data_IF_023539890531
#
_entry.id   IF_023539890531
#
_cell.length_a   1.000
_cell.length_b   1.000
_cell.length_c   1.000
_cell.angle_alpha   90.00
_cell.angle_beta   90.00
_cell.angle_gamma   90.00
#
_symmetry.space_group_name_H-M   'P 1'
#
loop_
_entity.id
_entity.type
_entity.pdbx_description
1 polymer ?
#
# COMPACT_ATOMS: atom_id res chain seq x y z
N UNK A 1 23.10 -11.19 -4.74
CA UNK A 1 21.86 -11.06 -3.61
C UNK A 1 20.66 -11.23 -4.60
N UNK A 2 19.38 -11.75 -4.07
CA UNK A 2 18.53 -11.84 -4.46
C UNK A 2 17.76 -10.93 -4.59
N UNK A 3 16.50 -10.23 -5.89
CA UNK A 3 16.14 -9.08 -6.03
C UNK A 3 14.76 -8.41 -4.85
N UNK A 4 14.76 -9.82 -4.31
CA UNK A 4 13.74 -9.25 -3.04
C UNK A 4 14.01 -9.09 -1.62
N UNK A 5 15.52 -9.32 -1.54
CA UNK A 5 16.24 -8.99 -0.14
C UNK A 5 16.13 -7.08 -0.70
N UNK A 6 16.60 -6.80 -1.44
CA UNK A 6 16.95 -5.41 -1.76
C UNK A 6 15.53 -4.76 -1.45
N UNK A 7 14.69 -5.31 -1.54
CA UNK A 7 13.20 -4.15 -1.50
C UNK A 7 13.35 -4.15 -0.08
N UNK A 8 13.48 -5.25 0.85
CA UNK A 8 12.49 -5.89 2.23
C UNK A 8 14.16 -4.54 2.52
N UNK A 9 15.07 -4.56 2.23
CA UNK A 9 16.43 -3.87 2.94
C UNK A 9 15.89 -2.47 2.69
N UNK A 10 15.94 -2.38 1.63
CA UNK A 10 14.85 -0.43 1.21
C UNK A 10 13.95 -0.15 2.43
N UNK A 11 12.87 -1.05 2.47
CA UNK A 11 12.19 -0.65 3.41
C UNK A 11 12.26 -0.62 4.82
N UNK A 12 13.32 -1.39 5.24
CA UNK A 12 13.65 -1.42 6.35
C UNK A 12 14.27 -0.22 6.69
N UNK A 13 14.65 0.41 5.94
CA UNK A 13 15.75 1.64 6.43
C UNK A 13 14.92 3.31 6.11
N UNK A 14 13.60 2.90 5.43
CA UNK A 14 13.44 4.40 4.45
C UNK A 14 11.87 4.24 5.53
N UNK A 15 11.54 3.36 5.83
CA UNK A 15 9.99 3.20 6.22
C UNK A 15 9.43 4.47 7.21
N UNK A 16 10.75 4.86 8.36
CA UNK A 16 10.31 6.13 9.25
C UNK A 16 10.21 7.25 8.24
N UNK A 17 11.17 7.58 7.12
CA UNK A 17 11.32 8.77 6.63
C UNK A 17 9.62 8.71 5.53
N UNK A 18 9.17 8.11 5.38
CA UNK A 18 7.32 7.93 4.57
C UNK A 18 6.59 8.38 5.99
N UNK A 19 6.91 7.95 7.32
CA UNK A 19 5.85 8.28 8.70
C UNK A 19 5.88 9.80 8.34
N UNK A 20 7.14 10.80 8.19
CA UNK A 20 7.16 12.23 8.41
C UNK A 20 6.47 12.38 7.14
N UNK A 21 6.46 11.93 6.11
CA UNK A 21 5.86 12.26 4.46
C UNK A 21 4.48 12.49 5.08
N UNK A 22 3.69 11.59 6.17
CA UNK A 22 2.45 11.80 6.29
C UNK A 22 1.80 12.42 7.34
N UNK A 23 2.60 13.02 8.17
CA UNK A 23 2.85 13.82 9.43
C UNK A 23 2.35 15.08 8.89
N UNK A 24 3.14 15.93 8.02
CA UNK A 24 3.97 16.63 7.76
C UNK A 24 2.72 17.03 6.04
N UNK A 25 2.31 16.44 5.46
CA UNK A 25 2.58 16.20 3.60
C UNK A 25 3.45 16.99 2.90
N UNK A 26 4.48 16.97 3.70
CA UNK A 26 5.56 18.45 3.10
C UNK A 26 6.59 18.06 2.28
N UNK A 27 7.36 16.87 3.47
CA UNK A 27 8.60 16.61 2.72
C UNK A 27 9.15 14.46 2.85
N UNK A 28 9.81 14.56 2.19
CA UNK A 28 9.85 13.30 1.57
C UNK A 28 11.47 13.33 1.82
N UNK A 29 12.81 12.88 2.84
CA UNK A 29 13.75 13.08 2.88
C UNK A 29 14.16 11.38 2.62
N UNK A 30 14.18 11.00 1.27
CA UNK A 30 14.07 10.05 0.30
C UNK A 30 15.99 10.45 -0.06
N UNK A 31 16.66 9.57 0.68
CA UNK A 31 17.83 9.75 1.12
C UNK A 31 18.57 9.00 -1.30
N UNK A 32 18.33 9.72 -1.82
CA UNK A 32 18.48 8.97 -2.89
C UNK A 32 20.14 8.77 -3.55
N UNK A 33 20.92 7.90 -3.56
CA UNK A 33 21.82 7.83 -4.30
C UNK A 33 21.92 8.40 -6.07
N UNK A 34 22.01 9.99 -5.75
CA UNK A 34 21.62 10.41 -6.87
C UNK A 34 22.94 11.42 -6.59
N UNK A 35 23.18 12.75 -7.71
CA UNK A 35 24.32 13.58 -7.86
C UNK A 35 23.62 14.72 -7.34
N UNK A 36 24.16 15.29 -5.99
CA UNK A 36 23.31 16.64 -5.44
C UNK A 36 22.66 17.35 -5.74
N UNK A 37 22.98 18.05 -7.42
CA UNK A 37 22.11 18.94 -8.16
C UNK A 37 21.10 17.88 -8.36
N UNK A 38 21.23 16.73 -8.85
CA UNK A 38 19.45 15.93 -9.21
C UNK A 38 18.94 15.82 -7.79
N UNK A 39 19.45 15.58 -6.70
CA UNK A 39 18.66 15.82 -5.54
C UNK A 39 17.42 16.93 -5.08
N UNK A 40 18.43 17.87 -5.25
CA UNK A 40 17.52 19.42 -5.76
C UNK A 40 16.40 19.57 -6.70
N UNK A 41 16.76 19.06 -7.76
CA UNK A 41 15.91 19.55 -8.95
C UNK A 41 14.50 18.43 -8.60
N UNK A 42 15.06 16.90 -8.26
CA UNK A 42 13.61 16.42 -7.74
C UNK A 42 13.02 16.93 -6.49
N UNK A 43 13.73 17.68 -5.65
CA UNK A 43 13.17 18.19 -4.28
C UNK A 43 11.92 19.19 -4.95
N UNK A 44 12.64 19.95 -5.66
CA UNK A 44 11.64 21.15 -6.29
C UNK A 44 10.57 21.06 -6.75
N UNK A 45 10.82 19.98 -7.69
CA UNK A 45 9.94 19.67 -9.05
C UNK A 45 8.92 18.42 -8.79
N UNK A 46 9.55 17.60 -8.12
CA UNK A 46 8.65 16.25 -8.15
C UNK A 46 7.67 16.42 -6.31
N UNK A 47 8.78 16.53 -5.35
CA UNK A 47 8.34 16.76 -4.14
C UNK A 47 6.77 17.09 -4.12
N UNK A 48 6.64 18.51 -4.38
CA UNK A 48 4.75 19.23 -4.38
C UNK A 48 4.32 18.17 -5.20
N UNK A 49 4.93 17.34 -5.97
CA UNK A 49 3.46 16.45 -7.17
C UNK A 49 3.56 15.26 -6.15
N UNK A 50 4.54 14.66 -5.47
CA UNK A 50 4.03 13.44 -4.53
C UNK A 50 3.39 13.72 -3.56
N UNK A 51 3.82 15.24 -2.69
CA UNK A 51 2.81 15.29 -1.48
C UNK A 51 1.67 15.46 -1.93
N UNK A 52 0.98 16.51 -3.32
CA UNK A 52 -0.50 16.35 -3.45
C UNK A 52 -1.43 14.63 -3.58
N UNK A 53 -0.71 13.96 -4.52
CA UNK A 53 -0.84 12.55 -5.05
C UNK A 53 -1.21 12.13 -3.22
N UNK A 54 -0.31 12.24 -2.20
CA UNK A 54 -0.12 11.34 -0.98
C UNK A 54 -1.40 11.68 -0.07
N UNK A 55 -1.38 13.02 -0.34
CA UNK A 55 -2.64 13.87 0.42
C UNK A 55 -4.18 13.24 -0.22
N UNK A 56 -3.97 13.23 -1.60
CA UNK A 56 -5.71 12.90 -2.60
C UNK A 56 -5.26 11.57 -2.02
N UNK A 57 -4.41 10.04 -1.73
CA UNK A 57 -4.50 9.02 -1.46
C UNK A 57 -4.97 8.78 -0.55
N UNK A 58 -4.78 9.23 0.42
CA UNK A 58 -4.64 9.47 1.83
C UNK A 58 -6.78 9.64 2.02
N UNK A 59 -7.11 10.98 1.75
CA UNK A 59 -8.49 11.04 1.07
C UNK A 59 -8.83 10.26 0.71
N UNK A 60 -8.76 9.80 -0.49
CA UNK A 60 -9.76 8.30 -0.97
C UNK A 60 -9.70 6.81 -0.17
N UNK A 61 -8.54 6.78 0.46
CA UNK A 61 -8.88 5.65 1.25
C UNK A 61 -9.58 5.51 2.68
N UNK A 62 -9.51 7.14 3.15
CA UNK A 62 -10.72 7.81 4.26
C UNK A 62 -12.18 7.48 3.90
N UNK A 63 -12.46 8.01 2.12
CA UNK A 63 -13.52 7.91 1.94
C UNK A 63 -13.69 6.66 1.52
N UNK A 64 -13.16 5.32 1.26
CA UNK A 64 -13.42 4.35 1.28
C UNK A 64 -13.96 3.37 2.97
N UNK A 65 -12.89 3.72 3.25
CA UNK A 65 -12.74 3.14 5.13
C UNK A 65 -14.40 3.75 5.58
N UNK A 66 -14.60 5.05 5.39
CA UNK A 66 -16.07 5.95 5.76
C UNK A 66 -16.93 5.14 5.58
N UNK A 67 -17.34 4.73 4.32
CA UNK A 67 -18.42 3.67 3.28
C UNK A 67 -18.30 2.20 3.82
N UNK A 68 -16.92 1.48 4.13
CA UNK A 68 -17.02 -0.10 4.19
C UNK A 68 -16.69 -0.53 5.31
N UNK A 69 -16.36 0.41 6.16
CA UNK A 69 -15.70 0.02 7.49
C UNK A 69 -16.60 -0.07 8.41
N UNK A 70 -17.11 -0.86 9.42
CA UNK A 70 -17.82 -0.88 10.39
C UNK A 70 -17.05 -1.24 11.25
N UNK A 71 -17.81 -0.46 12.99
CA UNK A 71 -17.69 -0.81 14.03
C UNK A 71 -17.44 -2.66 14.39
N UNK A 72 -16.77 -3.06 15.12
CA UNK A 72 -16.69 -4.87 15.20
C UNK A 72 -16.18 -5.73 13.85
N UNK A 73 -15.68 -5.22 12.11
CA UNK A 73 -15.26 -5.93 11.61
C UNK A 73 -13.95 -6.04 11.59
N UNK A 74 -13.33 -7.02 11.26
CA UNK A 74 -12.15 -7.77 11.10
C UNK A 74 -11.18 -6.90 9.63
N UNK A 75 -10.24 -6.31 9.76
CA UNK A 75 -10.12 -5.57 8.79
C UNK A 75 -8.32 -6.02 8.80
N UNK A 76 -7.83 -6.24 7.72
CA UNK A 76 -6.15 -6.21 7.60
C UNK A 76 -5.91 -5.47 6.25
N UNK A 77 -5.06 -4.68 7.22
CA UNK A 77 -3.93 -3.62 6.70
C UNK A 77 -2.55 -4.36 5.76
N UNK A 78 -2.86 -4.58 4.65
CA UNK A 78 -1.95 -5.62 3.72
C UNK A 78 -0.59 -4.26 3.70
N UNK A 79 0.64 -4.41 3.90
CA UNK A 79 2.10 -3.63 4.00
C UNK A 79 1.64 -2.30 4.53
N UNK A 80 1.13 -2.48 6.07
CA UNK A 80 0.69 -1.19 6.85
C UNK A 80 1.67 -0.48 6.87
N UNK A 81 3.01 -0.41 7.18
CA UNK A 81 4.23 0.66 6.74
C UNK A 81 4.24 1.35 7.74
N UNK A 82 3.96 2.69 7.96
CA UNK A 82 3.77 3.65 8.88
C UNK A 82 2.39 3.38 10.18
N UNK A 83 1.53 2.71 9.63
CA UNK A 83 0.55 2.17 10.24
C UNK A 83 -0.69 3.57 10.09
N UNK A 84 -0.28 4.18 8.97
CA UNK A 84 -1.86 5.57 9.24
C UNK A 84 -2.91 5.08 8.52
N UNK A 85 -3.08 3.90 7.83
CA UNK A 85 -4.72 3.37 8.02
C UNK A 85 -5.12 2.67 8.99
N UNK A 86 -3.83 1.63 9.25
CA UNK A 86 -4.02 1.13 10.54
C UNK A 86 -4.79 1.81 11.68
N UNK A 87 -4.03 3.21 12.01
CA UNK A 87 -4.76 3.86 13.24
C UNK A 87 -6.38 4.46 12.45
N UNK A 88 -6.79 4.90 11.33
CA UNK A 88 -7.45 5.25 11.34
C UNK A 88 -8.86 3.57 10.84
N UNK A 89 -8.43 2.96 10.62
CA UNK A 89 -9.12 1.63 11.01
C UNK A 89 -9.52 1.72 12.86
N UNK A 90 -8.69 1.38 13.66
CA UNK A 90 -8.72 1.46 14.98
C UNK A 90 -10.00 2.50 15.53
N UNK A 91 -9.37 3.78 14.92
CA UNK A 91 -10.62 4.94 15.16
C UNK A 91 -12.07 4.47 14.96
N UNK A 92 -12.01 3.70 13.96
CA UNK A 92 -13.23 2.93 13.55
C UNK A 92 -13.83 2.11 14.69
N UNK A 93 -13.14 1.75 15.46
CA UNK A 93 -13.51 0.27 16.09
C UNK A 93 -12.99 -0.87 15.51
N UNK A 94 -12.67 -0.78 14.68
CA UNK A 94 -12.47 -2.41 13.81
C UNK A 94 -11.51 -2.66 14.56
N UNK A 95 -11.31 -4.68 13.97
CA UNK A 95 -9.95 -5.44 15.18
C UNK A 95 -9.50 -5.74 13.49
N UNK A 96 -7.93 -4.93 13.58
CA UNK A 96 -7.31 -4.57 13.13
C UNK A 96 -6.04 -5.54 13.33
N UNK A 97 -5.46 -6.23 11.65
CA UNK A 97 -4.65 -7.13 11.41
C UNK A 97 -3.84 -5.87 10.63
N UNK A 98 -2.36 -5.64 10.99
CA UNK A 98 -1.52 -4.77 10.65
C UNK A 98 -0.56 -6.04 10.00
N UNK A 99 -0.37 -6.36 8.44
CA UNK A 99 0.42 -7.13 7.91
C UNK A 99 1.46 -6.30 7.66
N UNK A 100 2.83 -6.90 7.22
CA UNK A 100 3.99 -6.27 6.23
C UNK A 100 4.98 -6.73 6.52
N UNK A 101 5.75 -7.40 5.61
CA UNK A 101 6.94 -8.27 5.72
C UNK A 101 8.36 -8.09 5.89
N UNK A 102 8.09 -6.60 6.32
CA UNK A 102 9.49 -5.81 6.98
C UNK A 102 8.73 -5.83 9.31
N UNK A 103 10.04 -6.18 9.68
CA UNK A 103 9.42 -5.96 10.92
C UNK A 103 9.44 -4.64 11.69
N UNK A 104 10.47 -3.88 10.56
CA UNK A 104 10.76 -2.46 10.96
C UNK A 104 9.40 -1.73 10.91
N UNK A 105 8.67 -1.88 10.00
CA UNK A 105 7.37 -1.50 9.80
C UNK A 105 6.14 -1.95 10.20
N UNK A 106 6.43 -2.85 11.02
CA UNK A 106 4.91 -3.65 12.39
C UNK A 106 5.83 -2.64 13.74
N UNK A 107 6.66 -2.63 14.02
CA UNK A 107 7.44 -1.52 14.66
C UNK A 107 7.39 -0.27 14.85
N UNK A 108 7.24 0.23 13.99
CA UNK A 108 7.07 1.55 14.14
C UNK A 108 5.27 1.91 13.82
N UNK A 109 4.37 0.71 13.32
CA UNK A 109 3.39 0.89 13.44
C UNK A 109 2.47 0.62 14.60
N UNK A 110 3.41 -0.15 15.61
CA UNK A 110 3.06 -0.60 16.94
C UNK A 110 3.57 1.08 17.54
N UNK A 111 4.47 1.14 17.25
CA UNK A 111 4.91 2.82 18.02
C UNK A 111 3.88 3.62 18.28
N UNK A 112 3.72 4.20 17.12
CA UNK A 112 2.63 4.71 16.46
C UNK A 112 1.04 4.70 16.79
N UNK A 113 0.34 3.51 16.95
CA UNK A 113 -1.03 3.20 17.52
C UNK A 113 -0.91 3.36 18.81
N UNK A 114 0.46 2.58 19.47
CA UNK A 114 0.40 2.73 21.39
C UNK A 114 0.68 4.75 21.67
N UNK A 115 1.17 5.54 20.74
CA UNK A 115 1.24 7.06 20.76
C UNK A 115 -0.69 7.71 20.26
N UNK A 116 -0.99 7.01 19.41
CA UNK A 116 -2.05 7.73 18.82
C UNK A 116 -3.30 7.48 19.65
N UNK A 117 -3.78 6.23 19.82
CA UNK A 117 -4.81 5.36 19.75
C UNK A 117 -4.23 4.61 20.92
N UNK A 118 -3.87 4.66 21.89
CA UNK A 118 -3.66 3.84 22.97
C UNK A 118 -4.81 2.53 23.68
N UNK A 119 -6.20 3.46 23.28
CA UNK A 119 -7.47 2.99 24.13
C UNK A 119 -7.97 1.56 22.95
N UNK A 120 -7.01 1.50 21.97
CA UNK A 120 -7.98 0.25 20.86
C UNK A 120 -6.53 -0.41 20.61
N UNK A 121 -5.05 -0.72 21.53
CA UNK A 121 -4.21 -1.63 21.59
C UNK A 121 -4.28 -2.98 21.47
N UNK A 122 -5.74 -3.24 22.09
CA UNK A 122 -6.27 -4.24 22.47
C UNK A 122 -6.91 -5.09 21.03
N UNK A 123 -6.96 -4.18 20.12
CA UNK A 123 -8.12 -4.82 19.25
C UNK A 123 -7.06 -4.79 17.70
N UNK A 124 -5.82 -4.60 18.22
CA UNK A 124 -4.68 -5.17 17.04
C UNK A 124 -3.75 -5.97 16.58
N UNK A 125 -3.73 -7.13 15.74
CA UNK A 125 -2.28 -7.68 15.75
C UNK A 125 -1.68 -7.41 14.41
N UNK A 126 -0.47 -7.95 15.04
CA UNK A 126 0.56 -7.49 14.00
C UNK A 126 1.40 -8.85 13.77
N UNK A 127 1.22 -8.93 12.37
CA UNK A 127 1.91 -10.11 11.69
C UNK A 127 2.70 -9.95 10.57
N UNK A 128 3.52 -10.59 10.44
CA UNK A 128 4.48 -10.65 9.65
C UNK A 128 4.91 -11.46 8.27
N UNK A 129 4.06 -10.97 7.59
CA UNK A 129 3.51 -12.01 6.66
C UNK A 129 3.90 -11.46 5.46
N UNK A 130 4.81 -12.43 4.44
CA UNK A 130 5.13 -12.10 3.20
C UNK A 130 4.20 -12.31 2.48
N UNK A 131 3.01 -11.85 1.86
CA UNK A 131 1.58 -11.91 0.95
C UNK A 131 1.80 -12.53 0.01
N UNK A 132 2.82 -12.88 -0.71
CA UNK A 132 2.73 -13.41 -2.27
C UNK A 132 3.51 -14.91 -1.61
N UNK A 133 3.55 -15.59 -0.69
CA UNK A 133 4.24 -16.89 -0.32
C UNK A 133 3.17 -17.58 0.73
N UNK A 134 2.10 -16.23 1.67
CA UNK A 134 1.07 -17.39 2.46
C UNK A 134 -0.05 -16.76 2.44
N UNK A 135 -0.94 -17.47 2.82
CA UNK A 135 -2.74 -16.82 3.17
C UNK A 135 -2.91 -15.79 4.01
N UNK A 136 -3.38 -14.73 3.71
CA UNK A 136 -3.96 -13.65 5.04
C UNK A 136 -4.77 -14.47 5.66
N UNK A 137 -4.58 -13.74 6.98
CA UNK A 137 -5.95 -14.81 8.16
C UNK A 137 -7.45 -13.99 7.57
N UNK A 138 -8.16 -14.96 7.53
CA UNK A 138 -9.88 -14.09 7.39
C UNK A 138 -9.93 -13.00 7.77
N UNK A 139 -10.91 -12.58 7.32
CA UNK A 139 -11.23 -11.16 7.22
C UNK A 139 -12.41 -10.57 6.69
N UNK A 140 -12.58 -9.22 7.16
CA UNK A 140 -14.53 -9.21 6.27
C UNK A 140 -13.56 -7.96 5.07
N UNK A 141 -12.84 -7.25 5.18
CA UNK A 141 -11.93 -6.30 4.56
C UNK A 141 -10.55 -6.73 4.50
N UNK A 142 -10.18 -6.30 2.64
CA UNK A 142 -8.37 -6.18 3.16
C UNK A 142 -8.70 -4.84 2.41
N UNK A 143 -7.28 -3.89 2.84
CA UNK A 143 -6.82 -2.68 2.38
C UNK A 143 -5.09 -3.19 1.97
N UNK A 144 -4.64 -3.01 0.23
CA UNK A 144 -3.35 -3.04 0.12
C UNK A 144 -3.03 -1.63 -0.50
N UNK A 145 -2.90 -0.68 0.23
CA UNK A 145 -2.13 0.28 -0.34
C UNK A 145 -0.73 0.77 -0.56
N UNK A 146 -0.62 0.38 -2.02
CA UNK A 146 0.90 0.85 -2.42
C UNK A 146 1.70 -0.43 -2.09
N UNK A 147 1.32 -1.42 -2.39
CA UNK A 147 1.80 -2.76 -2.20
C UNK A 147 2.46 -3.34 -3.61
N UNK A 148 1.32 -3.71 -4.38
CA UNK A 148 1.43 -4.04 -5.92
C UNK A 148 2.45 -3.37 -6.49
N UNK A 149 3.03 -2.29 -6.75
CA UNK A 149 4.50 -1.75 -6.94
C UNK A 149 5.28 -2.44 -6.77
N UNK A 150 5.27 -3.36 -5.68
CA UNK A 150 6.68 -4.04 -5.32
C UNK A 150 6.17 -5.52 -5.81
N UNK A 151 5.13 -6.12 -5.78
CA UNK A 151 4.81 -7.44 -6.48
C UNK A 151 5.42 -7.86 -7.62
N UNK A 152 6.27 -8.93 -7.10
CA UNK A 152 6.42 -9.75 -8.90
C UNK A 152 5.42 -10.21 -9.70
N UNK A 153 4.79 -11.46 -8.52
CA UNK A 153 3.71 -12.15 -9.66
C UNK A 153 2.60 -11.64 -8.35
N UNK A 154 1.44 -11.25 -9.50
CA UNK A 154 0.36 -10.52 -9.18
C UNK A 154 -0.63 -11.10 -8.66
N UNK A 155 -0.17 -12.96 -9.60
CA UNK A 155 -1.37 -14.17 -9.16
C UNK A 155 -1.03 -14.64 -7.94
N UNK A 156 0.10 -14.70 -7.41
CA UNK A 156 0.80 -15.10 -5.97
C UNK A 156 0.02 -13.88 -5.04
N UNK A 157 -0.08 -13.09 -5.51
CA UNK A 157 -0.71 -12.02 -4.40
C UNK A 157 -2.22 -12.23 -4.11
N UNK A 158 -2.85 -11.93 -4.96
CA UNK A 158 -4.27 -11.90 -5.28
C UNK A 158 -4.79 -13.49 -5.21
N UNK A 159 -4.27 -15.03 -5.00
CA UNK A 159 -4.46 -15.64 -4.46
C UNK A 159 -4.32 -16.24 -3.07
N UNK A 160 -3.83 -15.43 -2.47
CA UNK A 160 -3.59 -15.50 -1.11
C UNK A 160 -4.36 -14.37 -0.41
N UNK A 161 -4.81 -13.77 -0.83
CA UNK A 161 -5.83 -12.41 -1.14
C UNK A 161 -7.38 -12.81 -0.64
N UNK A 162 -7.59 -13.33 -1.52
CA UNK A 162 -9.00 -13.10 -2.00
C UNK A 162 -9.97 -14.55 -1.75
N UNK A 163 -9.37 -15.59 -1.23
CA UNK A 163 -10.09 -16.87 -0.34
C UNK A 163 -10.14 -15.92 1.06
N UNK A 164 -9.30 -15.27 1.40
CA UNK A 164 -9.73 -14.95 3.25
C UNK A 164 -10.55 -13.95 3.18
N UNK A 165 -10.79 -12.89 2.28
CA UNK A 165 -11.98 -11.85 2.46
C UNK A 165 -13.20 -12.17 1.91
N UNK A 166 -13.91 -10.62 1.97
CA UNK A 166 -15.15 -10.67 1.08
C UNK A 166 -15.26 -9.03 0.20
N UNK A 167 -14.55 -8.19 0.81
CA UNK A 167 -14.00 -7.15 0.35
C UNK A 167 -12.65 -7.09 0.02
N UNK A 168 -12.23 -6.09 -1.03
CA UNK A 168 -10.70 -5.69 -1.26
C UNK A 168 -10.74 -4.62 -2.19
N UNK A 169 -9.28 -3.50 -1.53
CA UNK A 169 -9.22 -2.39 -2.17
C UNK A 169 -7.89 -2.00 -2.04
N UNK A 170 -7.69 -2.28 -3.46
CA UNK A 170 -6.36 -2.25 -4.05
C UNK A 170 -5.80 -0.99 -4.84
N UNK A 171 -4.63 -0.82 -4.64
CA UNK A 171 -3.55 0.09 -5.50
C UNK A 171 -2.72 -0.45 -6.75
N UNK A 172 -3.52 -0.54 -7.90
CA UNK A 172 -2.80 -1.07 -8.91
C UNK A 172 -2.20 0.05 -9.98
N UNK A 173 -1.13 -0.28 -10.36
CA UNK A 173 -0.53 0.54 -11.14
C UNK A 173 -0.56 0.34 -12.32
N UNK A 174 -0.75 1.08 -13.45
CA UNK A 174 -1.14 1.41 -14.87
C UNK A 174 0.08 1.42 -16.25
N UNK A 175 0.70 0.12 -16.52
CA UNK A 175 1.58 0.44 -17.12
C UNK A 175 1.27 1.06 -18.59
N UNK A 176 0.46 1.78 -19.12
CA UNK A 176 0.11 1.96 -20.33
C UNK A 176 -0.06 3.59 -19.82
N UNK A 177 -0.08 4.24 -18.51
CA UNK A 177 0.14 5.49 -18.24
C UNK A 177 1.96 5.91 -18.74
N UNK A 178 1.64 7.44 -19.44
CA UNK A 178 2.79 7.97 -19.80
C UNK A 178 3.70 8.30 -18.97
N UNK A 179 3.84 8.55 -17.72
CA UNK A 179 4.77 8.24 -17.29
C UNK A 179 5.57 7.20 -16.65
N UNK A 180 4.90 6.23 -16.81
CA UNK A 180 5.26 4.50 -16.45
C UNK A 180 5.78 4.46 -17.68
N UNK A 181 5.14 4.47 -18.94
CA UNK A 181 6.03 4.36 -20.04
C UNK A 181 7.11 4.89 -20.22
N UNK A 182 7.76 5.68 -20.10
CA UNK A 182 9.02 6.50 -19.41
C UNK A 182 9.63 5.76 -18.63
N UNK A 183 8.97 5.58 -17.80
CA UNK A 183 9.78 4.76 -16.53
C UNK A 183 10.25 3.40 -17.34
N UNK A 184 9.41 2.56 -18.42
CA UNK A 184 10.20 1.57 -19.13
C UNK A 184 11.30 1.48 -19.99
N UNK A 185 11.47 2.58 -20.34
CA UNK A 185 12.29 2.53 -21.80
C UNK A 185 13.46 3.45 -21.40
N UNK A 186 13.02 4.37 -19.94
CA UNK A 186 14.60 5.21 -19.07
C UNK A 186 14.59 4.60 -17.83
N UNK A 187 15.31 3.25 -17.64
CA UNK A 187 15.26 2.22 -16.09
C UNK A 187 15.80 3.43 -14.91
N UNK A 188 16.71 4.20 -15.41
CA UNK A 188 17.34 4.98 -14.47
C UNK A 188 16.23 6.10 -13.71
N UNK A 189 14.42 6.07 -14.27
CA UNK A 189 13.82 6.73 -13.72
C UNK A 189 12.63 5.78 -12.75
N UNK A 190 12.98 4.84 -13.07
CA UNK A 190 12.55 3.81 -12.46
C UNK A 190 13.04 3.13 -10.85
N UNK A 191 13.55 4.35 -10.22
CA UNK A 191 14.17 4.43 -8.96
C UNK A 191 13.64 3.41 -7.86
N UNK A 192 12.88 3.33 -7.85
CA UNK A 192 12.01 2.60 -6.80
C UNK A 192 11.72 1.10 -6.95
N UNK A 193 12.17 0.46 -8.47
CA UNK A 193 12.04 -0.78 -9.41
C UNK A 193 10.28 -1.26 -9.07
N UNK A 194 9.61 -0.26 -9.41
CA UNK A 194 8.01 -0.66 -9.49
C UNK A 194 7.75 -1.44 -10.46
N UNK A 195 6.69 -2.38 -10.11
CA UNK A 195 6.06 -3.27 -10.87
C UNK A 195 4.92 -2.71 -11.67
N UNK A 196 3.93 -2.88 -13.06
CA UNK A 196 3.22 -2.42 -13.43
C UNK A 196 2.15 -4.14 -14.03
N UNK A 197 1.11 -3.57 -14.06
CA UNK A 197 0.24 -5.20 -14.18
C UNK A 197 -1.17 -4.38 -15.09
N UNK A 198 -1.75 -5.06 -16.21
CA UNK A 198 -2.44 -4.85 -17.43
C UNK A 198 -3.99 -4.88 -16.49
N UNK A 199 -4.62 -4.27 -16.45
CA UNK A 199 -6.24 -4.10 -16.21
C UNK A 199 -7.13 -5.69 -16.45
N UNK A 200 -6.59 -5.92 -17.95
CA UNK A 200 -7.19 -7.83 -18.32
C UNK A 200 -7.01 -8.13 -17.31
N UNK A 201 -5.12 -8.47 -16.90
CA UNK A 201 -4.50 -9.56 -15.76
C UNK A 201 -5.79 -9.07 -14.38
N UNK A 202 -5.55 -8.29 -14.22
CA UNK A 202 -6.71 -7.59 -12.76
C UNK A 202 -7.73 -8.73 -12.90
N UNK A 203 -8.54 -7.96 -13.57
CA UNK A 203 -9.90 -8.40 -14.08
C UNK A 203 -10.33 -10.24 -14.82
N UNK A 204 -9.21 -10.65 -15.15
CA UNK A 204 -9.52 -12.18 -15.28
C UNK A 204 -9.17 -12.35 -14.01
N UNK A 205 -8.03 -12.52 -13.37
CA UNK A 205 -7.95 -12.87 -11.41
C UNK A 205 -9.44 -12.65 -10.73
N UNK A 206 -9.65 -11.59 -10.56
CA UNK A 206 -10.68 -11.56 -10.01
C UNK A 206 -12.05 -12.51 -10.46
N UNK A 207 -12.21 -12.55 -11.83
CA UNK A 207 -13.21 -13.62 -12.06
C UNK A 207 -13.03 -14.80 -12.05
N UNK A 208 -11.73 -15.48 -12.08
CA UNK A 208 -11.47 -16.86 -11.25
C UNK A 208 -11.49 -17.26 -10.14
N UNK A 209 -11.83 -15.99 -9.69
CA UNK A 209 -12.23 -16.39 -8.20
C UNK A 209 -13.51 -15.96 -7.58
N UNK A 210 -14.49 -15.80 -8.93
CA UNK A 210 -15.58 -15.22 -8.51
C UNK A 210 -16.34 -13.91 -7.65
N UNK A 211 -15.04 -12.61 -8.14
CA UNK A 211 -15.09 -11.88 -7.64
C UNK A 211 -15.60 -10.52 -8.57
N UNK A 212 -16.37 -9.71 -8.25
CA UNK A 212 -17.09 -8.37 -8.86
C UNK A 212 -16.00 -7.44 -8.81
N UNK A 213 -15.57 -6.35 -9.67
CA UNK A 213 -15.02 -4.94 -9.59
C UNK A 213 -16.35 -4.56 -9.40
N UNK A 214 -16.37 -3.58 -8.12
CA UNK A 214 -17.23 -2.27 -7.98
C UNK A 214 -17.39 -1.07 -8.56
N UNK A 215 -16.18 -0.64 -8.21
CA UNK A 215 -15.76 0.49 -8.60
C UNK A 215 -13.74 0.54 -9.03
N UNK A 216 -13.82 1.10 -10.26
CA UNK A 216 -11.77 1.53 -10.60
C UNK A 216 -11.63 3.37 -10.68
N UNK A 217 -11.12 3.75 -9.92
CA UNK A 217 -10.63 5.01 -9.66
C UNK A 217 -9.28 5.17 -10.16
N UNK A 218 -9.08 6.29 -11.36
CA UNK A 218 -7.91 6.57 -11.74
C UNK A 218 -7.24 7.32 -10.88
N UNK A 219 -5.81 6.84 -10.99
CA UNK A 219 -5.11 7.34 -9.57
C UNK A 219 -3.72 7.75 -10.00
N UNK A 220 -3.18 9.02 -9.91
CA UNK A 220 -2.13 9.08 -9.83
C UNK A 220 -1.40 8.26 -11.47
N UNK A 221 -0.10 7.24 -11.49
CA UNK A 221 -0.01 6.54 -12.51
C UNK A 221 -1.02 4.98 -12.72
N UNK A 222 -1.72 5.20 -11.70
CA UNK A 222 -2.72 3.57 -11.48
C UNK A 222 -4.37 3.70 -11.40
N UNK A 223 -4.78 2.99 -10.53
CA UNK A 223 -6.32 2.69 -10.64
C UNK A 223 -6.21 1.86 -8.47
N UNK A 224 -7.41 2.89 -8.20
CA UNK A 224 -7.77 2.28 -6.92
C UNK A 224 -9.16 1.64 -7.26
N UNK A 225 -8.68 0.02 -6.96
CA UNK A 225 -10.17 -1.09 -7.18
C UNK A 225 -10.88 -1.20 -5.76
N UNK A 226 -11.89 -1.28 -6.30
CA UNK A 226 -12.78 -1.71 -5.24
C UNK A 226 -13.74 -3.30 -5.70
N UNK A 227 -13.30 -4.07 -4.87
CA UNK A 227 -13.74 -5.73 -5.50
C UNK A 227 -14.62 -6.64 -4.28
N UNK A 228 -15.69 -6.81 -4.71
CA UNK A 228 -16.67 -7.51 -3.78
C UNK A 228 -16.74 -9.27 -4.08
N UNK A 229 -16.33 -10.36 -3.24
CA UNK A 229 -16.98 -11.40 -3.71
C UNK A 229 -18.34 -11.69 -3.69
N UNK A 230 -18.66 -12.49 -5.09
CA UNK A 230 -19.80 -12.86 -5.23
C UNK A 230 -20.70 -13.94 -4.22
#
# INVERSE_FOLDING_TARGET
MKPFNKTKEYWNQNIANWGKFYSDFSHSEESFDAPRVLGILYHLLITPIEAKLMKKRYQLTMNFIDNYVKEGMVVVDVGCGTGIFTIELLKRKAHVKAVDFAQSSLDLTKTLVEKIVPNYSENIEYLLIDVTKQQLPKSDLVIAMGVTPYIKNLEDFYSNILPTTTIFYCLNMNPKHWINVIRKIVPFLNIRKINWFEKTLVDDILKRYNWKLVSREKFATGYLDIAIKQ
#
